data_IF_167444742409
#
_entry.id   IF_167444742409
#
_cell.length_a   1.000
_cell.length_b   1.000
_cell.length_c   1.000
_cell.angle_alpha   90.00
_cell.angle_beta   90.00
_cell.angle_gamma   90.00
#
_symmetry.space_group_name_H-M   'P 1'
#
loop_
_entity.id
_entity.type
_entity.pdbx_description
1 polymer ?
#
# COMPACT_ATOMS: atom_id res chain seq x y z
N UNK A 1 -25.27 12.40 30.93
CA UNK A 1 -24.54 12.69 30.80
C UNK A 1 -24.63 12.64 28.78
N UNK A 2 -24.46 13.36 28.07
CA UNK A 2 -24.34 13.61 26.84
C UNK A 2 -22.56 13.75 26.66
N UNK A 3 -22.41 12.09 26.27
CA UNK A 3 -20.62 12.06 25.74
C UNK A 3 -20.92 12.83 24.54
N UNK A 4 -20.42 14.18 24.30
CA UNK A 4 -19.99 14.86 23.52
C UNK A 4 -18.91 13.47 21.98
N UNK A 5 -19.38 13.30 20.64
CA UNK A 5 -18.79 12.85 19.64
C UNK A 5 -17.10 14.06 20.09
N UNK A 6 -16.06 12.94 20.32
CA UNK A 6 -14.82 13.44 20.04
C UNK A 6 -14.47 14.23 18.25
N UNK A 7 -13.83 15.44 18.80
CA UNK A 7 -13.67 16.24 17.78
C UNK A 7 -13.39 15.50 16.43
N UNK A 8 -14.02 15.98 15.08
CA UNK A 8 -13.39 15.36 13.93
C UNK A 8 -11.86 15.67 14.11
N UNK A 9 -11.31 14.62 13.54
CA UNK A 9 -9.33 14.95 12.67
C UNK A 9 -9.63 16.18 11.74
N UNK A 10 -8.66 17.09 12.00
CA UNK A 10 -8.53 18.23 11.11
C UNK A 10 -7.51 17.16 10.19
N UNK A 11 -8.12 16.70 8.64
CA UNK A 11 -7.07 15.90 7.75
C UNK A 11 -6.85 17.19 6.65
N UNK A 12 -5.89 17.49 6.00
CA UNK A 12 -5.60 18.08 4.62
C UNK A 12 -6.66 17.65 3.81
N UNK A 13 -7.02 18.94 3.13
CA UNK A 13 -8.27 18.48 1.65
C UNK A 13 -7.79 17.34 1.25
N UNK A 14 -8.06 16.43 0.19
CA UNK A 14 -7.69 15.59 -0.59
C UNK A 14 -6.78 16.51 -1.67
N UNK A 15 -5.90 15.75 -2.19
CA UNK A 15 -4.96 16.63 -3.47
C UNK A 15 -5.32 15.52 -4.97
N UNK A 16 -6.34 16.24 -5.83
CA UNK A 16 -6.62 15.45 -7.26
C UNK A 16 -5.63 14.99 -7.81
N UNK A 17 -5.19 14.06 -8.21
CA UNK A 17 -4.11 13.06 -9.45
C UNK A 17 -5.10 13.18 -10.69
N UNK A 18 -5.24 14.32 -11.30
CA UNK A 18 -6.00 14.27 -12.98
C UNK A 18 -4.64 13.80 -13.73
N UNK A 19 -5.05 12.35 -14.30
CA UNK A 19 -3.59 11.89 -14.82
C UNK A 19 -3.31 10.46 -14.42
N UNK A 20 -3.30 10.67 -13.31
CA UNK A 20 -2.82 9.59 -12.53
C UNK A 20 -3.36 8.12 -13.24
N UNK A 21 -2.53 7.05 -13.81
CA UNK A 21 -3.23 5.76 -13.94
C UNK A 21 -4.11 5.22 -12.84
N UNK A 22 -5.38 4.83 -13.43
CA UNK A 22 -6.39 4.12 -12.50
C UNK A 22 -6.81 2.87 -12.86
N UNK A 23 -6.64 1.45 -12.34
CA UNK A 23 -7.01 0.39 -12.34
C UNK A 23 -8.30 0.64 -12.52
N UNK A 24 -8.66 -0.05 -13.52
CA UNK A 24 -10.31 -0.67 -13.71
C UNK A 24 -10.62 -1.74 -12.50
N UNK A 25 -11.58 -2.08 -12.42
CA UNK A 25 -12.30 -2.77 -10.98
C UNK A 25 -11.64 -4.08 -11.09
N UNK A 26 -11.68 -4.53 -12.76
CA UNK A 26 -11.51 -6.15 -12.16
C UNK A 26 -9.04 -6.55 -13.43
N UNK A 27 -8.58 -5.23 -12.61
CA UNK A 27 -7.47 -5.17 -12.97
C UNK A 27 -6.55 -6.80 -12.93
N UNK A 28 -6.56 -7.49 -13.95
CA UNK A 28 -5.27 -8.26 -13.40
C UNK A 28 -3.69 -7.66 -13.40
N UNK A 29 -3.28 -8.80 -12.23
CA UNK A 29 -2.28 -8.24 -11.31
C UNK A 29 -1.28 -9.02 -10.86
N UNK A 30 0.36 -8.61 -10.75
CA UNK A 30 1.12 -9.39 -10.25
C UNK A 30 1.58 -8.77 -8.94
N UNK A 31 2.03 -9.32 -7.90
CA UNK A 31 2.48 -8.89 -6.62
C UNK A 31 4.10 -9.78 -6.44
N UNK A 32 4.82 -8.79 -6.63
CA UNK A 32 5.99 -9.28 -6.88
C UNK A 32 7.69 -8.65 -5.76
N UNK A 33 7.57 -8.82 -5.04
CA UNK A 33 8.60 -8.23 -3.84
C UNK A 33 10.23 -8.37 -3.86
N UNK A 34 10.39 -10.25 -4.27
CA UNK A 34 11.81 -10.67 -3.72
C UNK A 34 11.62 -11.47 -5.77
N UNK A 35 13.34 -11.53 -5.21
CA UNK A 35 13.63 -12.17 -6.46
C UNK A 35 13.95 -11.16 -8.26
N UNK A 36 14.24 -11.44 -8.84
CA UNK A 36 14.32 -10.88 -10.06
C UNK A 36 12.52 -11.03 -10.43
N UNK A 37 12.06 -9.73 -10.88
CA UNK A 37 10.83 -9.51 -11.53
C UNK A 37 10.66 -10.77 -12.53
N UNK A 38 9.23 -11.56 -12.80
CA UNK A 38 9.41 -12.14 -13.71
C UNK A 38 8.84 -11.59 -14.97
N UNK A 39 9.06 -10.57 -15.81
CA UNK A 39 8.42 -10.05 -16.55
C UNK A 39 7.62 -10.81 -17.81
N UNK A 40 7.70 -12.16 -17.53
CA UNK A 40 6.61 -13.41 -18.59
C UNK A 40 5.11 -13.18 -17.92
N UNK A 41 4.98 -12.48 -17.20
CA UNK A 41 3.66 -13.37 -16.54
C UNK A 41 2.77 -11.53 -17.48
N UNK A 42 1.65 -12.68 -17.89
CA UNK A 42 0.82 -11.61 -18.72
C UNK A 42 -0.32 -10.99 -17.88
N UNK A 43 -0.17 -9.58 -17.37
CA UNK A 43 -0.96 -9.61 -16.35
C UNK A 43 -1.18 -7.56 -16.63
N UNK A 44 -2.11 -6.77 -16.38
CA UNK A 44 -2.64 -5.50 -16.42
C UNK A 44 -1.30 -4.14 -15.63
N UNK A 45 -0.94 -5.44 -14.40
CA UNK A 45 -0.29 -4.00 -13.36
C UNK A 45 0.47 -4.96 -12.81
N UNK A 46 1.54 -4.64 -12.50
CA UNK A 46 2.68 -5.29 -11.23
C UNK A 46 3.13 -4.40 -10.43
N UNK A 47 2.98 -4.95 -9.09
CA UNK A 47 3.88 -4.27 -7.99
C UNK A 47 5.19 -4.66 -7.39
N UNK A 48 6.17 -3.92 -7.38
CA UNK A 48 7.55 -4.56 -7.49
C UNK A 48 8.16 -3.24 -6.42
N UNK A 49 9.32 -4.28 -5.72
CA UNK A 49 9.72 -3.37 -4.48
C UNK A 49 10.51 -2.16 -5.63
N UNK A 50 10.23 -1.07 -5.22
CA UNK A 50 10.92 0.20 -5.69
C UNK A 50 12.26 0.68 -5.24
N UNK A 51 13.16 0.25 -4.91
CA UNK A 51 14.51 0.65 -4.23
C UNK A 51 15.35 -1.00 -5.36
N UNK A 52 14.82 -2.09 -5.01
CA UNK A 52 15.22 -3.49 -5.76
C UNK A 52 15.29 -3.06 -7.43
N UNK A 53 14.65 -2.63 -7.73
CA UNK A 53 14.29 -2.47 -9.30
C UNK A 53 14.86 -1.46 -10.07
N UNK A 54 15.65 -1.46 -11.41
CA UNK A 54 16.03 -0.39 -11.90
C UNK A 54 14.76 0.52 -12.95
N UNK A 55 14.97 1.50 -13.44
CA UNK A 55 14.28 2.25 -14.44
C UNK A 55 13.79 0.86 -15.61
N UNK A 56 14.67 0.77 -15.85
CA UNK A 56 14.77 -0.60 -17.17
C UNK A 56 13.63 -1.55 -16.61
N UNK A 57 13.47 -2.13 -15.91
CA UNK A 57 12.82 -3.45 -15.72
C UNK A 57 11.39 -2.55 -15.71
N UNK A 58 10.83 -1.41 -15.20
CA UNK A 58 9.60 -0.62 -15.26
C UNK A 58 9.50 -0.45 -17.00
N UNK A 59 10.13 0.19 -17.57
CA UNK A 59 10.07 0.12 -19.01
C UNK A 59 9.75 -1.32 -19.91
N UNK A 60 10.44 -2.65 -19.38
CA UNK A 60 10.31 -3.38 -20.04
C UNK A 60 8.67 -4.20 -19.52
N UNK A 61 8.13 -3.79 -18.18
CA UNK A 61 6.62 -4.19 -18.11
C UNK A 61 5.96 -3.44 -18.70
N UNK A 62 6.30 -1.54 -18.74
CA UNK A 62 5.57 -0.98 -19.33
C UNK A 62 5.55 -1.24 -21.33
N UNK A 63 6.16 -1.76 -21.82
CA UNK A 63 6.33 -2.34 -22.91
C UNK A 63 5.28 -3.78 -23.32
N UNK A 64 5.42 -4.32 -22.04
CA UNK A 64 4.32 -5.73 -22.34
C UNK A 64 3.16 -4.94 -22.26
N UNK A 65 2.50 -3.82 -21.78
CA UNK A 65 1.38 -2.89 -21.52
C UNK A 65 0.79 -2.93 -20.36
N UNK A 66 2.02 -3.37 -19.34
CA UNK A 66 1.17 -3.49 -17.62
C UNK A 66 1.66 -2.21 -17.18
N UNK A 67 0.57 -1.52 -16.39
CA UNK A 67 1.33 -0.35 -15.32
C UNK A 67 2.40 -1.32 -13.91
N UNK A 68 2.97 0.35 -13.06
CA UNK A 68 3.41 -0.79 -12.36
C UNK A 68 3.75 0.06 -11.14
N UNK A 69 3.27 -0.52 -10.26
CA UNK A 69 3.29 0.15 -8.93
C UNK A 69 4.58 -0.04 -8.11
N UNK A 70 5.32 0.76 -7.43
CA UNK A 70 6.28 0.60 -6.41
C UNK A 70 6.20 0.75 -5.02
N UNK A 71 6.46 -0.62 -4.42
CA UNK A 71 6.66 -0.48 -3.35
C UNK A 71 7.70 -0.05 -2.13
N UNK A 72 7.24 0.57 -1.72
CA UNK A 72 7.88 0.85 -0.74
C UNK A 72 7.12 0.98 0.59
N UNK A 73 8.24 1.07 2.04
CA UNK A 73 7.66 0.54 3.35
C UNK A 73 7.36 2.15 3.52
N UNK A 74 6.47 2.71 4.44
CA UNK A 74 6.19 3.92 4.55
C UNK A 74 5.67 4.04 6.24
N UNK A 75 5.66 3.46 6.79
CA UNK A 75 5.21 3.03 8.45
C UNK A 75 6.47 2.18 9.03
N UNK A 76 7.32 1.62 8.62
CA UNK A 76 8.50 1.11 8.86
C UNK A 76 9.87 1.17 8.38
N UNK A 77 11.05 1.03 9.33
CA UNK A 77 12.19 1.56 8.53
C UNK A 77 13.17 -0.04 8.53
N UNK A 78 13.80 -0.18 7.44
CA UNK A 78 13.94 -1.11 6.81
C UNK A 78 16.00 -1.26 7.07
N UNK A 79 16.64 -1.96 7.62
CA UNK A 79 17.88 -1.79 7.85
C UNK A 79 19.17 -2.26 6.59
N UNK A 80 18.06 -2.36 5.41
CA UNK A 80 19.04 -2.84 4.45
C UNK A 80 18.80 -1.73 3.18
N UNK A 81 18.00 -0.58 3.09
CA UNK A 81 17.56 0.21 2.60
C UNK A 81 18.77 1.07 2.11
N UNK A 82 18.85 1.89 0.96
CA UNK A 82 19.64 2.95 0.52
C UNK A 82 20.07 4.16 2.11
N UNK A 83 18.76 4.59 2.18
CA UNK A 83 18.63 5.74 3.05
C UNK A 83 17.64 5.03 4.64
N UNK A 84 18.69 4.23 4.91
CA UNK A 84 18.46 3.66 6.20
C UNK A 84 18.91 4.45 7.55
N UNK A 85 19.97 5.03 6.81
CA UNK A 85 21.02 6.14 7.91
C UNK A 85 20.45 7.34 8.07
N UNK A 86 19.26 7.87 7.29
CA UNK A 86 18.68 9.02 6.96
C UNK A 86 17.93 9.40 8.09
N UNK A 87 16.97 8.01 8.59
CA UNK A 87 16.04 8.13 9.72
C UNK A 87 16.78 8.37 11.23
N UNK A 88 16.39 9.41 12.10
CA UNK A 88 17.26 9.65 13.08
C UNK A 88 16.47 8.40 14.04
N UNK A 89 17.07 7.64 15.39
CA UNK A 89 17.09 7.07 16.04
C UNK A 89 15.41 6.74 17.04
N UNK A 90 15.83 8.72 17.18
CA UNK A 90 14.26 8.47 18.24
C UNK A 90 12.87 8.90 17.00
N UNK A 91 12.76 8.12 16.23
CA UNK A 91 11.70 7.71 15.22
C UNK A 91 11.42 6.23 15.00
N UNK A 92 12.65 5.45 15.75
CA UNK A 92 12.61 4.16 15.37
C UNK A 92 12.10 3.64 16.57
N UNK A 93 10.90 2.84 16.31
CA UNK A 93 10.24 2.13 17.50
C UNK A 93 10.82 0.59 17.58
N UNK A 94 9.84 -0.09 17.39
CA UNK A 94 9.88 -1.77 17.75
C UNK A 94 9.83 -2.22 16.52
N UNK A 95 10.40 -3.77 17.05
CA UNK A 95 9.94 -4.29 15.51
C UNK A 95 8.56 -4.56 14.42
N UNK A 96 8.59 -4.86 13.64
CA UNK A 96 7.03 -5.42 13.21
C UNK A 96 7.21 -6.73 13.48
N UNK A 97 8.07 -7.39 13.53
CA UNK A 97 7.92 -9.10 13.30
C UNK A 97 8.88 -9.29 12.14
N UNK A 98 9.71 -8.56 10.90
CA UNK A 98 10.35 -8.94 10.05
C UNK A 98 11.72 -8.68 10.65
N UNK A 99 12.44 -9.89 10.84
CA UNK A 99 13.87 -9.20 10.35
C UNK A 99 14.59 -7.90 9.86
N UNK A 100 15.27 -6.95 10.46
CA UNK A 100 15.36 -5.65 10.06
C UNK A 100 14.58 -4.59 9.86
N UNK A 101 13.29 -4.66 10.31
CA UNK A 101 12.73 -3.67 10.34
C UNK A 101 11.91 -3.53 11.81
N UNK A 102 11.29 -1.72 11.61
CA UNK A 102 10.83 -1.26 12.98
C UNK A 102 10.31 -0.42 12.45
N UNK A 103 8.84 -0.20 13.42
CA UNK A 103 7.59 0.58 13.14
C UNK A 103 8.55 1.94 13.24
N UNK A 104 7.74 3.07 12.22
CA UNK A 104 7.90 4.57 12.80
C UNK A 104 7.14 5.58 13.45
N UNK A 105 7.82 6.31 14.22
CA UNK A 105 7.02 7.07 14.79
C UNK A 105 6.26 8.10 13.82
N UNK A 106 4.84 7.88 13.29
CA UNK A 106 4.26 8.45 12.21
C UNK A 106 3.79 10.21 12.69
N UNK A 107 3.74 10.38 13.91
CA UNK A 107 3.94 11.25 14.79
C UNK A 107 4.31 12.79 14.33
N UNK A 108 6.10 12.39 13.81
CA UNK A 108 6.47 13.39 13.51
C UNK A 108 7.10 13.45 12.34
N UNK A 109 6.01 14.32 11.59
CA UNK A 109 5.87 13.95 9.89
C UNK A 109 7.03 15.40 9.46
N UNK A 110 7.62 15.80 10.27
CA UNK A 110 8.12 16.72 10.13
C UNK A 110 9.82 16.60 9.96
N UNK A 111 9.74 15.44 10.27
CA UNK A 111 10.93 14.73 9.94
C UNK A 111 11.40 13.83 8.98
N UNK A 112 9.86 12.31 9.09
CA UNK A 112 9.55 11.89 8.62
C UNK A 112 9.03 12.23 6.54
N UNK A 113 8.64 13.50 6.70
CA UNK A 113 8.17 13.71 5.20
C UNK A 113 9.43 13.78 4.14
N UNK A 114 10.97 14.52 4.54
CA UNK A 114 11.64 14.60 3.21
C UNK A 114 12.09 13.48 3.40
N UNK A 115 11.96 12.00 3.96
CA UNK A 115 12.48 10.85 3.32
C UNK A 115 11.65 10.47 2.99
N UNK A 116 10.25 10.50 3.27
CA UNK A 116 8.68 9.62 2.31
C UNK A 116 8.81 10.61 0.92
N UNK A 117 9.18 11.96 1.05
CA UNK A 117 8.90 12.32 -0.53
C UNK A 117 10.43 11.75 -1.38
N UNK A 118 11.43 11.92 -0.64
CA UNK A 118 12.20 11.59 -1.55
C UNK A 118 12.12 9.71 -2.17
N UNK A 119 11.65 9.26 -1.02
CA UNK A 119 10.85 7.42 -1.92
C UNK A 119 9.97 7.88 -3.02
N UNK A 120 8.99 8.70 -2.82
CA UNK A 120 8.24 9.27 -3.62
C UNK A 120 9.00 9.79 -5.44
N UNK A 121 9.68 10.64 -4.92
CA UNK A 121 10.72 10.99 -5.95
C UNK A 121 11.34 10.33 -6.61
N UNK A 122 11.75 9.23 -6.24
CA UNK A 122 12.13 7.44 -6.66
C UNK A 122 11.53 7.16 -7.67
N UNK A 123 10.77 6.57 -6.72
CA UNK A 123 9.46 6.12 -7.67
C UNK A 123 9.12 6.78 -9.02
N UNK A 124 8.92 8.46 -8.75
CA UNK A 124 8.13 8.88 -10.31
C UNK A 124 9.65 9.40 -10.90
N UNK A 125 10.50 8.74 -10.51
CA UNK A 125 11.71 8.97 -11.55
C UNK A 125 12.19 7.67 -12.29
N UNK A 126 11.71 6.80 -11.42
CA UNK A 126 11.94 5.21 -12.20
C UNK A 126 10.84 5.20 -12.94
N UNK A 127 9.83 6.11 -13.36
CA UNK A 127 8.82 6.12 -14.05
C UNK A 127 7.50 5.06 -13.65
N UNK A 128 7.47 5.08 -12.70
CA UNK A 128 5.90 4.15 -11.81
C UNK A 128 4.89 4.69 -11.76
N UNK A 129 3.90 4.27 -12.09
CA UNK A 129 2.70 4.57 -12.88
C UNK A 129 1.93 4.59 -11.23
N UNK A 130 2.17 4.35 -10.06
CA UNK A 130 1.69 4.72 -8.95
C UNK A 130 2.45 4.05 -7.89
N UNK A 131 1.73 3.96 -6.36
CA UNK A 131 2.75 3.55 -5.24
C UNK A 131 1.74 2.23 -4.67
N UNK A 132 2.38 1.74 -3.61
CA UNK A 132 2.10 0.94 -2.51
C UNK A 132 2.70 1.41 -1.54
N UNK A 133 2.68 2.06 -0.35
CA UNK A 133 2.81 2.47 0.79
C UNK A 133 2.78 1.45 1.81
N UNK A 134 3.62 0.53 2.16
CA UNK A 134 3.34 -0.52 3.01
C UNK A 134 3.38 -0.04 4.79
N UNK A 135 3.27 -0.71 5.72
CA UNK A 135 3.08 -0.31 7.20
C UNK A 135 2.46 0.57 7.65
N UNK A 136 1.34 0.99 6.76
CA UNK A 136 0.09 2.26 7.03
C UNK A 136 -0.97 2.05 8.24
N UNK A 137 -0.52 1.29 9.17
CA UNK A 137 -1.56 0.57 10.31
C UNK A 137 -0.88 0.39 11.35
N UNK A 138 -0.02 1.23 11.88
CA UNK A 138 1.13 0.99 12.85
C UNK A 138 -0.14 1.46 14.15
N UNK A 139 -0.81 2.38 14.21
CA UNK A 139 -1.85 2.75 15.44
C UNK A 139 -2.47 1.48 16.03
N UNK A 140 -3.03 0.37 15.07
CA UNK A 140 -3.46 -0.94 15.55
C UNK A 140 -1.99 -1.76 16.31
N UNK A 141 -0.91 -1.84 15.86
CA UNK A 141 0.40 -2.39 16.75
C UNK A 141 0.86 -1.60 17.16
N UNK A 142 1.84 -2.60 18.00
CA UNK A 142 2.94 -2.31 18.99
C UNK A 142 4.27 -1.50 18.44
N UNK A 143 3.91 -0.88 18.18
CA UNK A 143 4.84 0.31 17.56
C UNK A 143 6.03 0.80 18.93
N UNK A 144 6.00 0.35 19.59
CA UNK A 144 6.65 1.14 20.43
C UNK A 144 6.58 2.89 21.18
N UNK A 145 5.58 3.36 20.34
CA UNK A 145 5.04 4.83 20.66
C UNK A 145 3.41 4.35 20.98
N UNK A 146 2.86 5.89 21.33
CA UNK A 146 1.42 5.75 21.77
C UNK A 146 0.81 6.57 20.02
N UNK A 147 0.38 5.58 19.15
CA UNK A 147 0.39 5.83 18.53
C UNK A 147 -1.61 5.67 18.82
N UNK A 148 -2.21 7.02 18.13
CA UNK A 148 -3.82 7.23 18.21
C UNK A 148 -4.19 7.09 16.39
N UNK A 149 -5.42 6.52 16.56
CA UNK A 149 -6.16 6.46 14.78
C UNK A 149 -6.27 7.92 14.22
N UNK A 150 -5.91 8.89 15.00
CA UNK A 150 -5.95 10.03 14.29
C UNK A 150 -4.76 10.64 13.78
N UNK A 151 -3.76 10.06 14.25
CA UNK A 151 -2.29 10.28 14.06
C UNK A 151 -2.17 9.57 12.73
N UNK A 152 -2.80 8.46 12.57
CA UNK A 152 -2.40 7.50 11.27
C UNK A 152 -3.70 7.72 10.01
N UNK A 153 -4.66 8.38 10.52
CA UNK A 153 -5.29 9.24 9.21
C UNK A 153 -4.97 10.07 9.16
N UNK A 154 -4.05 11.27 9.90
CA UNK A 154 -3.31 12.00 8.89
C UNK A 154 -1.73 11.94 8.71
N UNK A 155 -1.35 10.80 8.81
CA UNK A 155 0.17 10.39 8.29
C UNK A 155 -0.10 10.18 7.14
N UNK A 156 -1.24 8.74 6.64
CA UNK A 156 -1.90 8.24 5.66
C UNK A 156 -2.38 9.36 4.76
N UNK A 157 -3.04 10.56 4.90
CA UNK A 157 -3.69 11.79 4.12
C UNK A 157 -2.56 12.45 3.51
N UNK A 158 -1.76 12.65 4.03
CA UNK A 158 -0.66 13.41 3.59
C UNK A 158 0.05 12.54 2.68
N UNK A 159 0.43 11.23 3.10
CA UNK A 159 1.49 10.47 1.95
C UNK A 159 0.25 10.16 0.56
N UNK A 160 -0.82 9.91 0.92
CA UNK A 160 -1.40 10.08 -0.40
C UNK A 160 -1.98 11.40 -1.00
N UNK A 161 -1.17 12.69 -0.97
CA UNK A 161 -1.43 14.08 -1.25
C UNK A 161 0.01 13.97 -1.96
N UNK A 162 0.90 13.29 -1.17
CA UNK A 162 2.16 13.81 -1.66
C UNK A 162 3.03 12.76 -2.85
N UNK A 163 2.32 11.54 -2.62
CA UNK A 163 2.19 10.70 -3.92
C UNK A 163 1.58 11.21 -5.20
N UNK A 164 0.51 11.87 -5.09
CA UNK A 164 -0.42 12.82 -5.90
C UNK A 164 -0.44 14.03 -6.58
N UNK A 165 0.83 14.82 -6.30
CA UNK A 165 1.94 15.82 -6.19
C UNK A 165 2.50 15.49 -7.16
N UNK A 166 3.05 14.50 -7.26
CA UNK A 166 4.11 13.43 -8.10
C UNK A 166 3.66 12.91 -9.65
N UNK A 167 2.33 12.80 -9.70
CA UNK A 167 1.55 12.10 -10.48
C UNK A 167 1.46 10.45 -10.65
N UNK A 168 1.55 10.04 -9.29
CA UNK A 168 1.85 8.61 -8.69
C UNK A 168 -0.01 8.35 -8.09
N UNK A 169 -0.25 7.90 -8.67
CA UNK A 169 -1.69 7.10 -8.01
C UNK A 169 -1.37 6.14 -6.63
N UNK A 170 -2.18 6.14 -6.06
CA UNK A 170 -1.71 5.39 -4.54
C UNK A 170 -2.63 4.12 -3.78
N UNK A 171 -1.80 3.93 -3.54
CA UNK A 171 -2.91 1.87 -3.08
C UNK A 171 -2.88 2.69 -1.23
N UNK A 172 -4.52 2.35 -0.84
CA UNK A 172 -4.30 2.18 0.36
C UNK A 172 -3.94 0.75 1.56
N UNK A 173 -3.06 0.76 1.54
CA UNK A 173 -2.11 -0.70 2.39
C UNK A 173 -2.78 -1.09 3.90
N UNK A 174 -4.12 -2.32 3.50
CA UNK A 174 -4.39 -2.60 4.98
C UNK A 174 -5.19 -1.16 5.76
N UNK A 175 -4.79 -0.85 6.64
CA UNK A 175 -6.06 0.37 7.75
C UNK A 175 -7.45 0.01 7.40
N UNK A 176 -8.25 -0.75 7.83
CA UNK A 176 -9.46 -1.05 7.17
C UNK A 176 -10.08 -0.51 7.86
N UNK A 177 -9.65 -0.62 9.22
CA UNK A 177 -10.64 0.48 10.21
C UNK A 177 -10.93 1.89 10.08
N UNK A 178 -10.01 2.47 8.80
CA UNK A 178 -10.10 3.97 8.48
C UNK A 178 -10.57 3.85 6.96
N UNK A 179 -10.79 3.33 6.22
CA UNK A 179 -11.23 3.13 4.80
C UNK A 179 -12.17 4.09 4.56
N UNK A 180 -13.34 4.20 5.41
CA UNK A 180 -13.80 5.46 5.31
C UNK A 180 -13.84 6.49 4.63
N UNK A 181 -12.79 7.20 5.98
CA UNK A 181 -12.26 8.30 6.20
C UNK A 181 -11.26 8.26 4.79
N UNK A 182 -10.24 7.84 4.66
CA UNK A 182 -9.26 7.52 3.51
C UNK A 182 -9.65 7.20 2.03
N UNK A 183 -10.89 6.66 2.05
CA UNK A 183 -11.26 6.81 0.35
C UNK A 183 -10.93 8.03 -0.28
N UNK A 184 -11.47 8.88 0.16
CA UNK A 184 -10.98 10.36 -0.93
C UNK A 184 -9.82 10.55 -1.24
N UNK A 185 -8.75 10.25 -0.56
CA UNK A 185 -7.45 10.17 -0.35
C UNK A 185 -6.54 9.03 -1.24
N UNK A 186 -7.25 8.19 -1.46
CA UNK A 186 -6.61 6.81 -2.04
C UNK A 186 -7.37 6.24 -2.95
N UNK A 187 -6.57 5.53 -4.11
CA UNK A 187 -7.50 5.59 -5.68
C UNK A 187 -7.68 3.57 -5.98
N UNK A 188 -7.35 3.12 -4.70
CA UNK A 188 -7.65 1.90 -4.97
C UNK A 188 -6.88 1.25 -3.22
N UNK A 189 -7.86 -0.11 -3.08
CA UNK A 189 -7.21 -0.78 -2.20
C UNK A 189 -6.50 -2.05 -2.38
N UNK A 190 -5.30 -2.24 -1.31
CA UNK A 190 -4.53 -3.36 -1.63
C UNK A 190 -4.22 -4.05 0.28
N UNK A 191 -4.58 -5.41 0.27
CA UNK A 191 -5.20 -6.06 1.43
C UNK A 191 -4.28 -7.30 1.51
N UNK A 192 -4.10 -7.82 2.88
CA UNK A 192 -3.38 -8.63 2.83
C UNK A 192 -4.49 -9.37 4.16
N UNK A 193 -4.63 -10.97 3.78
CA UNK A 193 -5.54 -11.64 4.69
C UNK A 193 -6.71 -11.06 5.16
N UNK A 194 -7.44 -10.59 4.53
CA UNK A 194 -9.04 -10.13 5.00
C UNK A 194 -10.12 -11.34 4.81
N UNK A 195 -9.52 -12.54 3.82
CA UNK A 195 -10.99 -13.30 4.14
C UNK A 195 -9.92 -14.53 5.30
N UNK A 196 -8.99 -14.41 5.41
CA UNK A 196 -8.53 -15.48 6.82
C UNK A 196 -9.30 -14.36 8.16
N UNK A 197 -8.96 -13.10 7.96
CA UNK A 197 -9.30 -12.44 9.25
C UNK A 197 -11.19 -12.12 9.18
N UNK A 198 -11.76 -12.80 7.99
CA UNK A 198 -13.39 -12.30 7.79
C UNK A 198 -13.91 -10.96 8.04
N UNK A 199 -12.84 -10.35 7.48
CA UNK A 199 -13.23 -8.57 7.45
C UNK A 199 -13.21 -7.51 6.07
N UNK A 200 -13.33 -8.91 4.64
CA UNK A 200 -12.77 -7.82 3.73
C UNK A 200 -14.23 -7.31 3.41
N UNK A 201 -15.17 -7.44 3.88
CA UNK A 201 -16.68 -6.40 4.25
C UNK A 201 -15.90 -4.84 4.05
N UNK A 202 -14.99 -4.31 5.55
CA UNK A 202 -14.83 -3.26 5.02
C UNK A 202 -14.16 -2.62 4.03
N UNK A 203 -13.66 -3.16 2.76
CA UNK A 203 -13.65 -2.51 1.82
C UNK A 203 -14.23 -2.70 0.38
N UNK A 204 -15.26 -2.70 0.82
CA UNK A 204 -16.51 -2.61 -0.87
C UNK A 204 -16.97 -1.12 -0.60
N UNK A 205 -16.62 -0.32 0.42
CA UNK A 205 -16.79 1.38 -0.03
C UNK A 205 -15.76 1.64 -1.22
N UNK A 206 -14.84 0.81 -1.55
CA UNK A 206 -13.42 1.02 -2.56
C UNK A 206 -14.60 0.70 -3.77
N UNK A 207 -14.75 -0.39 -3.99
CA UNK A 207 -15.74 -1.32 -5.33
C UNK A 207 -17.16 0.29 -5.50
N UNK A 208 -17.45 0.00 -4.27
CA UNK A 208 -18.89 1.14 -4.61
C UNK A 208 -18.17 2.42 -5.20
N UNK A 209 -17.52 2.79 -4.79
CA UNK A 209 -16.79 4.07 -5.27
C UNK A 209 -16.18 3.83 -6.87
N UNK A 210 -16.61 2.94 -7.22
CA UNK A 210 -15.86 2.17 -8.66
C UNK A 210 -14.20 2.06 -8.87
N UNK A 211 -13.69 1.80 -7.29
CA UNK A 211 -12.40 2.00 -7.05
C UNK A 211 -11.82 0.75 -6.80
N UNK A 212 -11.15 -0.03 -7.47
CA UNK A 212 -10.47 -1.28 -7.52
C UNK A 212 -9.80 -1.54 -6.25
N UNK A 213 -10.09 -2.89 -5.56
CA UNK A 213 -9.41 -3.99 -4.29
C UNK A 213 -8.62 -5.24 -5.23
N UNK A 214 -7.36 -4.56 -4.68
CA UNK A 214 -6.13 -5.87 -4.47
C UNK A 214 -5.99 -6.56 -3.42
N UNK A 215 -5.93 -8.12 -3.31
CA UNK A 215 -5.62 -8.43 -2.42
C UNK A 215 -5.11 -9.96 -2.23
N UNK A 216 -4.47 -10.79 -1.42
CA UNK A 216 -3.81 -11.58 -1.27
C UNK A 216 -4.00 -12.75 0.00
N UNK A 217 -4.51 -14.36 -0.45
CA UNK A 217 -4.12 -15.01 1.16
C UNK A 217 -2.93 -15.81 0.88
N UNK A 218 -2.38 -16.27 2.00
CA UNK A 218 -1.61 -17.03 2.24
C UNK A 218 -1.99 -18.47 2.71
N UNK A 219 -2.38 -18.54 3.34
CA UNK A 219 -3.03 -19.65 3.90
C UNK A 219 -4.53 -20.75 3.57
N UNK A 220 -5.26 -19.75 3.36
CA UNK A 220 -6.58 -20.04 2.76
C UNK A 220 -6.43 -20.59 1.20
N UNK A 221 -6.98 -21.83 0.98
CA UNK A 221 -7.15 -22.69 -0.19
C UNK A 221 -8.09 -21.14 -1.30
N UNK A 222 -8.06 -21.57 -2.26
CA UNK A 222 -8.62 -20.51 -3.42
C UNK A 222 -9.95 -20.93 -3.85
N UNK A 223 -10.08 -21.94 -3.35
CA UNK A 223 -12.01 -22.75 -3.31
C UNK A 223 -12.71 -21.88 -2.47
N UNK A 224 -11.32 -21.92 -1.13
CA UNK A 224 -12.15 -21.34 0.25
C UNK A 224 -12.38 -19.73 -0.45
N UNK A 225 -11.99 -18.65 -0.86
CA UNK A 225 -12.16 -17.55 -1.19
C UNK A 225 -12.66 -16.77 -2.42
N UNK A 226 -11.72 -17.56 -3.64
CA UNK A 226 -12.00 -17.11 -4.47
C UNK A 226 -13.03 -16.95 -4.99
N UNK A 227 -14.42 -17.72 -4.79
CA UNK A 227 -15.69 -17.60 -5.01
C UNK A 227 -16.61 -16.21 -4.45
N UNK A 228 -15.66 -16.04 -2.88
CA UNK A 228 -16.23 -14.48 -2.48
C UNK A 228 -15.46 -13.44 -3.07
N UNK A 229 -14.58 -13.77 -3.63
CA UNK A 229 -13.39 -12.49 -3.99
C UNK A 229 -13.81 -11.95 -5.17
N UNK A 230 -14.46 -13.25 -6.18
CA UNK A 230 -15.16 -12.77 -7.41
C UNK A 230 -16.39 -12.06 -7.38
N UNK A 231 -17.17 -12.32 -6.46
CA UNK A 231 -18.53 -11.98 -5.76
C UNK A 231 -18.81 -10.77 -5.46
N UNK A 232 -17.63 -9.85 -4.64
CA UNK A 232 -17.13 -8.66 -4.29
C UNK A 232 -16.60 -7.98 -5.70
N UNK A 233 -16.05 -8.35 -6.55
CA UNK A 233 -15.57 -7.48 -7.06
C UNK A 233 -13.85 -7.45 -7.41
N UNK A 234 -13.62 -8.19 -6.13
CA UNK A 234 -12.01 -7.95 -5.59
C UNK A 234 -10.95 -8.71 -6.59
N UNK A 235 -10.00 -8.37 -6.97
CA UNK A 235 -8.84 -9.50 -7.62
C UNK A 235 -8.15 -9.58 -6.33
N UNK A 236 -8.19 -10.72 -6.45
CA UNK A 236 -7.29 -11.51 -5.24
C UNK A 236 -6.33 -13.04 -5.59
N UNK A 237 -5.14 -12.84 -5.45
CA UNK A 237 -4.45 -13.93 -5.36
C UNK A 237 -4.31 -14.57 -4.26
N UNK A 238 -3.47 -15.91 -4.76
CA UNK A 238 -3.14 -16.63 -3.59
C UNK A 238 -1.71 -16.57 -3.69
N UNK A 239 -0.88 -16.40 -2.74
CA UNK A 239 0.66 -16.10 -2.69
C UNK A 239 1.29 -16.96 -1.64
N UNK A 240 2.71 -16.85 -1.88
CA UNK A 240 3.56 -17.64 -0.62
C UNK A 240 4.42 -16.33 -0.24
N UNK A 241 4.19 -16.27 1.17
CA UNK A 241 4.87 -15.56 1.78
C UNK A 241 6.17 -14.59 1.76
N UNK A 242 6.75 -15.54 1.01
CA UNK A 242 7.70 -15.48 0.27
C UNK A 242 8.05 -14.07 -1.06
N UNK A 243 6.75 -13.85 -1.46
CA UNK A 243 6.00 -13.19 -2.38
C UNK A 243 7.23 -12.80 -3.76
N UNK A 244 6.95 -14.08 -3.80
CA UNK A 244 7.98 -14.35 -5.33
C UNK A 244 7.06 -14.51 -6.62
N UNK A 245 7.45 -15.13 -7.98
CA UNK A 245 6.82 -14.71 -8.77
C UNK A 245 5.59 -15.93 -8.74
N UNK A 246 5.46 -16.83 -7.86
CA UNK A 246 4.98 -17.53 -7.82
C UNK A 246 3.27 -17.18 -7.17
N UNK A 247 1.90 -17.29 -7.88
CA UNK A 247 0.83 -16.99 -7.90
C UNK A 247 0.02 -17.50 -8.41
N UNK A 248 -1.50 -17.90 -7.50
CA UNK A 248 -2.40 -18.38 -8.20
C UNK A 248 -3.51 -17.28 -8.11
N UNK A 249 -4.43 -16.60 -8.83
CA UNK A 249 -5.22 -15.93 -9.71
C UNK A 249 -6.92 -16.52 -9.15
N UNK A 250 -7.59 -16.07 -8.71
CA UNK A 250 -9.28 -16.24 -8.42
C UNK A 250 -9.94 -15.90 -9.82
N UNK A 251 -9.71 -15.23 -10.95
CA UNK A 251 -9.91 -14.79 -12.62
C UNK A 251 -8.56 -14.36 -13.25
#
# INVERSE_FOLDING_TARGET
MVVGAPPAVALPDPVPCDGCWQPALRTSWQWQLQWRVDTSVDVEMFDIDGFDNRPRVVEELHDGGAAVLCYVSAGSWEDWRPDADVFPEAVLGRTNGWPGERWLDIRRWGVLAPIMEARLDMCARKGFDGVELDNVDGHQNRTGFPLEAADQLRYNARLANEAHERGLSVALKNDLGQVEELLPYFDYALNEQCFQYEECDLLLPFVEAGKAVFGIEYRLDTDGFCPRANAMDFNFLKKRLSLGAWRVACR
#
